data_IF_509022591322
#
_entry.id   IF_509022591322
#
_cell.length_a   1.000
_cell.length_b   1.000
_cell.length_c   1.000
_cell.angle_alpha   90.00
_cell.angle_beta   90.00
_cell.angle_gamma   90.00
#
_symmetry.space_group_name_H-M   'P 1'
#
loop_
_entity.id
_entity.type
_entity.pdbx_description
1 polymer ?
#
# COMPACT_ATOMS: atom_id res chain seq x y z
N UNK A 1 -16.39 -4.44 1.91
CA UNK A 1 -16.01 -3.32 1.77
C UNK A 1 -14.32 -4.24 2.73
N UNK A 2 -14.24 -4.78 3.75
CA UNK A 2 -13.49 -5.56 3.85
C UNK A 2 -13.01 -6.61 2.76
N UNK A 3 -13.93 -7.16 1.70
CA UNK A 3 -13.26 -7.31 0.72
C UNK A 3 -12.63 -6.88 -0.23
N UNK A 4 -13.20 -5.22 -0.54
CA UNK A 4 -12.44 -4.41 -1.28
C UNK A 4 -10.66 -3.54 -1.33
N UNK A 5 -10.83 -3.95 0.46
CA UNK A 5 -9.93 -3.50 0.92
C UNK A 5 -8.80 -4.98 0.50
N UNK A 6 -8.73 -6.23 0.76
CA UNK A 6 -7.94 -7.33 0.28
C UNK A 6 -7.78 -7.06 -1.16
N UNK A 7 -8.96 -7.03 -1.92
CA UNK A 7 -8.57 -7.22 -3.27
C UNK A 7 -7.93 -5.50 -3.69
N UNK A 8 -7.55 -4.62 -3.35
CA UNK A 8 -6.93 -3.45 -3.48
C UNK A 8 -5.67 -3.70 -4.00
N UNK A 9 -5.35 -2.95 -4.83
CA UNK A 9 -4.21 -2.94 -6.29
C UNK A 9 -4.14 -1.74 -6.88
N UNK A 10 -3.15 -1.40 -7.03
CA UNK A 10 -2.59 -0.29 -7.94
C UNK A 10 -3.26 -0.64 -9.06
N UNK A 11 -3.72 0.19 -9.95
CA UNK A 11 -4.17 0.09 -11.48
C UNK A 11 -3.13 0.96 -12.21
N UNK A 12 -2.68 0.33 -13.01
CA UNK A 12 -1.08 1.20 -14.02
C UNK A 12 -0.41 2.07 -13.21
N UNK A 13 -0.54 3.35 -13.19
CA UNK A 13 0.93 3.84 -12.32
C UNK A 13 0.08 4.91 -11.67
N UNK A 14 -1.17 4.64 -11.40
CA UNK A 14 -2.00 5.19 -10.59
C UNK A 14 -1.92 5.12 -8.99
N UNK A 15 -1.01 5.52 -8.16
CA UNK A 15 -0.53 5.19 -7.13
C UNK A 15 -1.26 6.32 -6.11
N UNK A 16 -1.50 7.20 -6.97
CA UNK A 16 -2.81 8.50 -5.43
C UNK A 16 -4.04 8.40 -5.81
N UNK A 17 -4.57 7.61 -6.66
CA UNK A 17 -5.93 7.08 -6.75
C UNK A 17 -5.61 5.83 -5.60
N UNK A 18 -4.71 5.04 -5.33
CA UNK A 18 -4.59 3.32 -4.81
C UNK A 18 -4.35 4.25 -3.16
N UNK A 19 -3.67 5.11 -3.14
CA UNK A 19 -3.61 5.31 -1.44
C UNK A 19 -4.69 6.02 -1.05
N UNK A 20 -5.25 7.07 -1.88
CA UNK A 20 -6.52 7.51 -1.56
C UNK A 20 -7.27 6.30 -1.13
N UNK A 21 -7.91 5.81 -2.03
CA UNK A 21 -8.69 4.57 -1.62
C UNK A 21 -8.26 3.70 -0.33
N UNK A 22 -6.73 3.45 -0.32
CA UNK A 22 -6.48 2.51 0.64
C UNK A 22 -6.58 3.10 2.19
N UNK A 23 -6.54 4.77 2.62
CA UNK A 23 -6.75 5.31 3.45
C UNK A 23 -8.12 5.06 3.97
N UNK A 24 -9.26 5.66 3.34
CA UNK A 24 -10.26 5.36 3.23
C UNK A 24 -10.99 4.17 3.49
N UNK A 25 -10.45 2.96 3.03
CA UNK A 25 -10.89 2.10 3.46
C UNK A 25 -9.96 1.81 5.09
N UNK A 26 -8.76 1.90 5.33
CA UNK A 26 -8.18 1.43 6.32
C UNK A 26 -9.04 2.49 7.46
N UNK A 27 -9.52 2.96 7.04
CA UNK A 27 -10.58 4.00 8.28
C UNK A 27 -12.03 3.44 8.24
N UNK A 28 -12.99 2.86 7.34
CA UNK A 28 -13.69 2.33 7.50
C UNK A 28 -13.73 0.49 8.11
N UNK A 29 -12.42 0.14 8.01
CA UNK A 29 -12.66 -1.06 8.11
C UNK A 29 -11.09 -1.14 9.97
N UNK A 30 -10.89 -0.56 10.52
CA UNK A 30 -9.85 -0.67 11.79
C UNK A 30 -9.69 -1.75 12.05
N UNK A 31 -10.47 -2.98 12.10
CA UNK A 31 -10.54 -4.53 12.41
C UNK A 31 -9.31 -5.08 11.57
N UNK A 32 -9.22 -4.57 10.40
CA UNK A 32 -8.41 -5.48 9.19
C UNK A 32 -6.85 -5.00 9.71
N UNK A 33 -6.47 -3.60 10.36
CA UNK A 33 -5.60 -2.53 10.06
C UNK A 33 -5.07 -2.69 11.74
N UNK A 34 -5.30 -3.85 12.30
CA UNK A 34 -4.92 -3.37 14.31
C UNK A 34 -3.73 -2.31 14.55
N UNK A 35 -2.92 -2.57 13.68
CA UNK A 35 -1.39 -1.68 14.36
C UNK A 35 -0.80 -1.36 12.44
N UNK A 36 0.39 -0.69 12.79
CA UNK A 36 1.12 0.01 12.13
C UNK A 36 1.45 -1.07 11.01
N UNK A 37 2.04 -2.35 11.33
CA UNK A 37 2.72 -3.91 10.76
C UNK A 37 1.41 -3.79 9.67
N UNK A 38 0.26 -4.38 10.19
CA UNK A 38 -0.30 -4.45 9.31
C UNK A 38 -1.03 -3.75 8.11
N UNK A 39 -0.97 -2.33 8.60
CA UNK A 39 -1.33 -1.26 7.88
C UNK A 39 -0.59 -1.22 6.65
N UNK A 40 1.41 -1.39 6.87
CA UNK A 40 1.55 -1.23 5.91
C UNK A 40 2.11 -2.74 5.21
N UNK A 41 1.49 -4.00 6.14
CA UNK A 41 1.23 -5.16 5.06
C UNK A 41 0.76 -4.98 3.70
N UNK A 42 -0.24 -4.67 4.20
CA UNK A 42 -1.52 -4.45 2.72
C UNK A 42 -1.39 -3.64 1.92
N UNK A 43 -0.62 -3.01 2.64
CA UNK A 43 -0.15 -1.19 1.33
C UNK A 43 0.95 -1.62 0.49
N UNK A 44 1.78 -2.92 1.14
CA UNK A 44 2.76 -3.33 0.46
C UNK A 44 2.28 -4.58 -0.83
N UNK A 45 1.37 -5.26 -0.47
CA UNK A 45 0.52 -6.75 -1.27
C UNK A 45 -0.27 -5.96 -2.51
N UNK A 46 -0.78 -4.95 -1.97
CA UNK A 46 -1.53 -4.39 -2.77
C UNK A 46 -0.30 -3.62 -4.36
N UNK A 47 0.88 -3.84 -4.07
CA UNK A 47 1.72 -3.35 -5.15
C UNK A 47 1.87 -4.31 -6.44
N UNK A 48 2.30 -3.70 -7.56
CA UNK A 48 2.58 -4.38 -8.69
C UNK A 48 4.20 -5.12 -7.91
N UNK A 49 4.16 -6.57 -8.39
CA UNK A 49 4.99 -7.58 -7.80
C UNK A 49 6.74 -7.04 -7.87
N UNK A 50 6.92 -5.79 -9.24
CA UNK A 50 7.89 -5.78 -9.27
C UNK A 50 8.17 -4.59 -8.46
N UNK A 51 7.51 -3.52 -8.16
CA UNK A 51 7.57 -2.69 -7.35
C UNK A 51 7.60 -3.30 -5.53
N UNK A 52 6.97 -4.25 -5.30
CA UNK A 52 6.68 -4.69 -4.27
C UNK A 52 8.09 -5.35 -3.53
N UNK A 53 8.36 -6.02 -4.52
CA UNK A 53 10.15 -6.73 -4.56
C UNK A 53 11.03 -5.45 -3.60
N UNK A 54 11.28 -4.43 -4.56
CA UNK A 54 11.99 -3.71 -4.41
C UNK A 54 11.66 -3.09 -3.01
N UNK A 55 10.21 -2.51 -2.45
CA UNK A 55 10.08 -2.26 -1.56
C UNK A 55 10.39 -3.00 -0.33
N UNK A 56 9.87 -3.40 -0.37
CA UNK A 56 10.00 -4.93 1.07
C UNK A 56 11.51 -5.43 1.11
N UNK A 57 12.30 -4.99 -0.15
CA UNK A 57 13.78 -4.97 0.51
C UNK A 57 14.19 -4.26 0.40
N UNK A 58 14.02 -2.71 0.85
CA UNK A 58 14.29 -1.52 0.86
C UNK A 58 13.94 -1.07 2.53
N UNK A 59 13.16 -2.41 3.30
CA UNK A 59 12.96 -2.51 4.58
C UNK A 59 11.96 -1.46 5.44
N UNK A 60 11.41 -0.54 4.56
CA UNK A 60 10.80 1.04 5.23
C UNK A 60 10.07 0.78 6.57
N UNK A 61 10.31 1.50 7.54
CA UNK A 61 10.49 1.62 8.59
C UNK A 61 8.62 2.30 8.89
N UNK A 62 8.09 2.96 7.93
CA UNK A 62 7.01 3.52 8.16
C UNK A 62 5.93 3.53 6.42
N UNK A 63 4.88 3.59 7.18
CA UNK A 63 3.82 3.96 5.95
C UNK A 63 4.23 4.62 5.06
N UNK A 64 4.94 6.34 5.14
CA UNK A 64 5.23 7.21 4.81
C UNK A 64 6.52 6.98 3.76
N UNK A 65 7.36 5.88 4.26
CA UNK A 65 8.68 5.88 3.59
C UNK A 65 8.48 4.50 2.22
N UNK A 66 7.23 4.21 2.76
CA UNK A 66 6.64 2.92 2.06
C UNK A 66 5.85 3.28 0.58
N UNK A 67 5.31 4.48 0.72
CA UNK A 67 4.59 5.60 -0.16
C UNK A 67 5.67 5.89 -1.11
N UNK A 68 6.81 6.57 -0.40
CA UNK A 68 7.80 7.18 -0.88
C UNK A 68 8.41 6.88 -2.39
N UNK A 69 9.22 5.55 -1.49
CA UNK A 69 9.91 4.26 -2.12
C UNK A 69 9.13 3.76 -3.50
N UNK A 70 7.86 3.73 -3.34
CA UNK A 70 6.85 3.28 -4.22
C UNK A 70 6.59 4.01 -5.24
N UNK A 71 6.23 5.16 -4.70
CA UNK A 71 6.64 6.79 -5.83
C UNK A 71 7.92 6.57 -6.64
N UNK A 72 8.87 6.66 -6.27
CA UNK A 72 9.97 7.06 -6.51
C UNK A 72 10.65 5.60 -7.79
N UNK A 73 9.90 4.47 -7.46
CA UNK A 73 10.16 3.04 -8.13
C UNK A 73 9.49 3.52 -9.41
N UNK A 74 8.18 4.20 -9.47
CA UNK A 74 7.27 4.08 -10.23
C UNK A 74 7.73 5.09 -11.35
N UNK A 75 8.15 6.86 -11.15
CA UNK A 75 8.53 7.39 -11.95
C UNK A 75 10.09 7.14 -12.66
N UNK A 76 10.54 6.16 -12.58
CA UNK A 76 11.55 5.28 -13.28
C UNK A 76 11.28 5.19 -14.65
#
# INVERSE_FOLDING_TARGET
>A
MEDEFYNLVVKGNDLKTYIRRYQELATLCPAMVPNSEKLMEIFIEGLPRNIEGNVTASKPQTLEEAINITQRLMDQ
#
